data_IF_987995479123
#
_entry.id   IF_987995479123
#
_cell.length_a   1.000
_cell.length_b   1.000
_cell.length_c   1.000
_cell.angle_alpha   90.00
_cell.angle_beta   90.00
_cell.angle_gamma   90.00
#
_symmetry.space_group_name_H-M   'P 1'
#
loop_
_entity.id
_entity.type
_entity.pdbx_description
1 polymer ?
#
# COMPACT_ATOMS: atom_id res chain seq x y z
N UNK A 1 14.12 -16.26 10.50
CA UNK A 1 12.91 -15.80 11.40
C UNK A 1 13.05 -13.63 11.20
N UNK A 2 14.28 -13.49 12.25
CA UNK A 2 14.53 -12.20 11.83
C UNK A 2 14.79 -11.73 10.80
N UNK A 3 15.49 -12.03 9.58
CA UNK A 3 15.86 -11.48 8.61
C UNK A 3 14.38 -10.98 7.57
N UNK A 4 13.47 -12.01 8.19
CA UNK A 4 12.25 -11.34 7.33
C UNK A 4 11.74 -10.50 8.19
N UNK A 5 11.38 -10.61 9.52
CA UNK A 5 11.07 -9.32 10.13
C UNK A 5 11.72 -7.77 9.76
N UNK A 6 13.37 -7.76 9.82
CA UNK A 6 14.17 -6.76 9.30
C UNK A 6 13.62 -6.29 8.09
N UNK A 7 13.49 -7.14 7.12
CA UNK A 7 13.26 -6.59 5.72
C UNK A 7 11.82 -6.11 6.01
N UNK A 8 10.92 -6.79 6.10
CA UNK A 8 9.41 -5.91 6.55
C UNK A 8 9.43 -4.50 7.03
N UNK A 9 9.91 -4.62 8.70
CA UNK A 9 10.14 -3.17 9.42
C UNK A 9 10.67 -2.06 8.21
N UNK A 10 12.06 -2.60 7.48
CA UNK A 10 12.29 -2.00 6.87
C UNK A 10 11.37 -1.00 5.56
N UNK A 11 11.10 -1.88 5.05
CA UNK A 11 10.17 -1.95 3.86
C UNK A 11 8.78 -1.11 4.33
N UNK A 12 8.43 -0.63 5.42
CA UNK A 12 7.43 -0.43 5.49
C UNK A 12 7.70 0.78 6.57
N UNK A 13 8.69 1.37 6.88
CA UNK A 13 9.47 2.11 7.53
C UNK A 13 9.89 3.39 6.21
N UNK A 14 10.36 2.48 4.96
CA UNK A 14 10.68 3.85 3.70
C UNK A 14 9.48 3.63 3.08
N UNK A 15 8.27 3.23 3.23
CA UNK A 15 7.14 3.21 2.56
C UNK A 15 6.14 4.46 3.66
N UNK A 16 6.27 4.15 4.38
CA UNK A 16 5.44 5.23 5.44
C UNK A 16 6.32 6.02 5.54
N UNK A 17 7.53 6.74 5.14
CA UNK A 17 8.04 7.82 5.07
C UNK A 17 7.84 8.39 3.80
N UNK A 18 7.68 7.58 2.75
CA UNK A 18 7.68 8.42 1.04
C UNK A 18 6.07 8.84 1.31
N UNK A 19 4.94 8.25 2.07
CA UNK A 19 3.51 8.29 1.80
C UNK A 19 3.89 9.52 2.58
N UNK A 20 4.13 10.08 3.76
CA UNK A 20 4.24 10.88 5.06
C UNK A 20 4.53 12.24 4.34
N UNK A 21 5.15 12.08 2.81
CA UNK A 21 5.43 13.02 2.31
C UNK A 21 4.57 13.88 1.60
N UNK A 22 3.53 12.95 1.17
CA UNK A 22 2.02 13.55 0.42
C UNK A 22 0.87 13.42 1.28
N UNK A 23 1.03 14.06 2.46
CA UNK A 23 0.18 13.93 3.55
C UNK A 23 -0.54 12.42 3.53
N UNK A 24 -0.15 11.44 3.62
CA UNK A 24 -1.07 9.69 3.98
C UNK A 24 -0.48 9.21 4.77
N UNK A 25 -1.31 8.80 6.22
CA UNK A 25 -0.29 7.82 6.72
C UNK A 25 -0.35 6.57 5.91
N UNK A 26 0.30 5.50 6.17
CA UNK A 26 0.48 4.16 5.80
C UNK A 26 0.09 3.57 7.33
N UNK A 27 -0.99 2.84 7.09
CA UNK A 27 -1.53 2.02 8.44
C UNK A 27 -0.60 0.99 8.90
N UNK A 28 -0.85 -0.13 7.69
CA UNK A 28 -0.04 -1.22 7.96
C UNK A 28 0.10 -1.65 6.13
N UNK A 29 0.89 -2.79 5.84
CA UNK A 29 1.44 -3.41 5.00
C UNK A 29 1.63 -4.70 5.06
N UNK A 30 1.14 -5.44 3.78
CA UNK A 30 2.00 -7.01 3.90
C UNK A 30 2.70 -7.28 2.43
N UNK A 31 3.86 -7.39 2.62
CA UNK A 31 4.70 -7.99 1.79
C UNK A 31 4.83 -9.44 1.41
N UNK A 32 5.38 -10.01 0.47
CA UNK A 32 6.15 -11.31 0.22
C UNK A 32 7.44 -10.92 0.03
N UNK A 33 7.70 -12.15 0.76
CA UNK A 33 9.31 -12.40 0.22
C UNK A 33 9.90 -13.55 -0.41
N UNK A 34 10.84 -13.69 -1.42
CA UNK A 34 10.98 -15.14 -1.62
C UNK A 34 12.91 -15.14 -2.08
N UNK A 35 13.04 -16.07 -2.50
CA UNK A 35 14.70 -16.90 -2.59
C UNK A 35 14.90 -16.44 -4.03
N UNK A 36 16.06 -15.75 -4.01
CA UNK A 36 17.12 -15.15 -5.51
C UNK A 36 18.37 -16.33 -5.41
N UNK A 37 18.75 -16.45 -6.67
CA UNK A 37 19.38 -17.76 -6.81
C UNK A 37 20.83 -17.83 -6.27
N UNK A 38 21.35 -16.70 -5.31
CA UNK A 38 21.91 -16.88 -4.67
C UNK A 38 21.85 -17.20 -2.82
N UNK A 39 20.53 -17.83 -2.59
CA UNK A 39 20.24 -17.99 -1.33
C UNK A 39 19.99 -16.89 -0.90
N UNK A 40 19.99 -15.61 -1.38
CA UNK A 40 19.31 -14.49 -0.23
C UNK A 40 17.93 -14.50 -0.25
N UNK A 41 16.83 -14.07 1.03
CA UNK A 41 16.02 -13.21 0.81
C UNK A 41 15.35 -12.40 -0.29
N UNK A 42 14.68 -11.66 -0.76
CA UNK A 42 14.27 -10.64 -1.41
C UNK A 42 13.09 -9.88 -1.07
N UNK A 43 12.39 -9.05 -1.05
CA UNK A 43 11.17 -8.75 -1.21
C UNK A 43 10.65 -9.38 -2.98
N UNK A 44 9.76 -9.80 -2.88
CA UNK A 44 8.99 -10.29 -3.79
C UNK A 44 7.55 -9.84 -4.45
N UNK A 45 6.93 -10.50 -5.23
CA UNK A 45 5.47 -10.61 -5.64
C UNK A 45 5.85 -8.55 -6.56
N UNK A 46 4.19 -8.16 -5.21
CA UNK A 46 3.93 -6.64 -6.15
C UNK A 46 3.33 -6.25 -4.72
N UNK A 47 4.06 -4.94 -4.78
CA UNK A 47 3.21 -4.11 -3.46
C UNK A 47 2.36 -2.87 -4.45
N UNK A 48 1.43 -2.94 -4.38
CA UNK A 48 0.21 -1.94 -4.41
C UNK A 48 -0.65 -1.72 -4.13
N UNK A 49 -2.03 -1.04 -4.45
CA UNK A 49 -3.03 -0.34 -4.03
C UNK A 49 -4.06 -1.28 -2.69
N UNK A 50 -3.48 -2.93 -3.22
CA UNK A 50 -4.33 -4.16 -2.01
C UNK A 50 -3.51 -4.31 -1.00
N UNK A 51 -2.12 -4.33 -1.17
CA UNK A 51 -1.05 -4.56 -0.10
C UNK A 51 -0.94 -4.27 1.37
N UNK A 52 -1.47 -2.72 1.00
CA UNK A 52 -1.55 -1.40 2.23
C UNK A 52 -2.94 -1.46 2.75
N UNK A 53 -2.91 -0.47 3.71
CA UNK A 53 -3.77 0.60 4.28
C UNK A 53 -3.55 1.82 4.20
N UNK A 54 -3.73 3.08 3.55
CA UNK A 54 -3.49 4.33 3.61
C UNK A 54 -4.83 5.30 3.64
N UNK A 55 -4.37 6.20 4.31
CA UNK A 55 -5.28 7.14 5.00
C UNK A 55 -4.82 8.78 4.54
N UNK A 56 -5.64 9.19 3.73
CA UNK A 56 -5.16 10.55 3.66
C UNK A 56 -5.69 11.47 4.73
N UNK A 57 -4.33 12.52 4.98
CA UNK A 57 -4.59 13.42 6.02
C UNK A 57 -4.57 12.42 7.43
N UNK A 58 -4.20 11.15 7.31
CA UNK A 58 -4.54 10.46 8.58
C UNK A 58 -5.95 10.46 8.72
N UNK A 59 -7.13 10.59 8.10
CA UNK A 59 -8.62 10.60 8.27
C UNK A 59 -8.68 8.84 7.64
N UNK A 60 -8.99 8.31 8.84
CA UNK A 60 -9.69 6.44 8.14
C UNK A 60 -11.07 6.92 7.37
N UNK A 61 -12.06 7.70 7.58
CA UNK A 61 -12.46 7.91 6.65
C UNK A 61 -12.16 8.37 5.06
N UNK A 62 -10.83 9.00 4.83
CA UNK A 62 -10.54 9.19 3.66
C UNK A 62 -9.38 8.00 3.05
N UNK A 63 -9.83 6.68 3.50
CA UNK A 63 -9.04 5.67 2.78
C UNK A 63 -8.92 5.50 1.77
N UNK A 64 -8.19 5.10 0.65
CA UNK A 64 -7.79 5.32 -0.90
C UNK A 64 -7.44 3.94 -1.32
N UNK A 65 -7.62 2.73 -0.75
CA UNK A 65 -6.75 1.48 -0.62
C UNK A 65 -8.19 0.52 -0.69
N UNK A 66 -7.71 -0.77 -0.96
CA UNK A 66 -8.84 -1.96 -1.29
C UNK A 66 -9.67 -2.10 -0.12
N UNK A 67 -9.39 -1.65 0.86
CA UNK A 67 -10.48 -1.78 2.45
C UNK A 67 -12.01 -1.15 2.03
N UNK A 68 -11.98 -0.16 1.26
CA UNK A 68 -13.04 0.66 0.72
C UNK A 68 -13.61 -0.20 -0.37
N UNK A 69 -13.26 -1.24 -1.34
CA UNK A 69 -13.97 -2.49 -2.01
C UNK A 69 -14.11 -3.66 -1.17
N UNK A 70 -13.41 -3.29 0.07
CA UNK A 70 -14.09 -4.50 1.02
C UNK A 70 -15.44 -4.57 2.17
N UNK A 71 -15.73 -2.96 1.98
CA UNK A 71 -16.01 -2.68 3.24
C UNK A 71 -17.87 -2.02 2.35
N UNK A 72 -17.67 -2.58 0.93
CA UNK A 72 -19.38 -2.60 0.09
C UNK A 72 -20.15 -3.45 0.47
N UNK A 73 -21.24 -2.94 0.96
CA UNK A 73 -22.77 -4.09 0.88
C UNK A 73 -23.14 -4.39 -0.02
N UNK A 74 -22.28 -4.38 -1.10
CA UNK A 74 -22.94 -4.51 -3.09
C UNK A 74 -22.30 -3.60 -3.94
N UNK A 75 -21.92 -4.51 -4.88
CA UNK A 75 -21.14 -4.07 -6.25
C UNK A 75 -22.16 -3.37 -6.87
N UNK A 76 -22.39 -1.38 -6.95
CA UNK A 76 -22.63 -0.92 -8.24
C UNK A 76 -22.03 0.22 -9.18
N UNK A 77 -22.19 0.09 -10.35
CA UNK A 77 -21.31 0.83 -11.21
C UNK A 77 -20.86 2.35 -10.67
N UNK A 78 -21.64 2.86 -9.77
CA UNK A 78 -21.10 4.25 -9.06
C UNK A 78 -19.96 3.78 -7.98
N UNK A 79 -20.22 2.72 -7.23
CA UNK A 79 -19.05 2.08 -5.88
C UNK A 79 -18.18 2.10 -6.81
N UNK A 80 -18.03 1.33 -7.85
CA UNK A 80 -16.73 0.78 -8.47
C UNK A 80 -16.37 1.62 -9.23
N UNK A 81 -16.71 2.83 -9.28
CA UNK A 81 -15.96 4.38 -9.85
C UNK A 81 -15.79 4.98 -9.15
N UNK A 82 -16.14 5.13 -7.76
CA UNK A 82 -15.01 5.69 -6.74
C UNK A 82 -14.28 5.15 -6.10
N UNK A 83 -14.14 3.66 -6.45
CA UNK A 83 -12.69 3.25 -5.94
C UNK A 83 -11.45 3.18 -7.20
N UNK A 84 -12.08 3.16 -8.27
CA UNK A 84 -11.28 3.50 -9.72
C UNK A 84 -10.40 5.19 -9.87
N UNK A 85 -11.20 5.72 -9.05
CA UNK A 85 -10.64 6.76 -8.66
C UNK A 85 -9.85 7.02 -7.91
N UNK A 86 -10.44 6.51 -7.06
CA UNK A 86 -8.69 5.75 -5.65
C UNK A 86 -7.62 5.13 -5.87
N UNK A 87 -8.22 4.57 -6.88
CA UNK A 87 -6.51 3.54 -7.31
C UNK A 87 -5.81 4.50 -8.59
N UNK A 88 -6.59 5.13 -9.15
CA UNK A 88 -6.13 6.41 -10.13
C UNK A 88 -5.29 7.39 -9.57
N UNK A 89 -5.58 8.06 -8.08
CA UNK A 89 -4.81 8.92 -7.25
C UNK A 89 -3.81 8.06 -7.08
N UNK A 90 -3.84 7.07 -6.20
CA UNK A 90 -2.58 6.06 -5.78
C UNK A 90 -1.87 6.29 -6.72
N UNK A 91 -1.89 5.50 -8.17
CA UNK A 91 -0.88 5.49 -8.89
C UNK A 91 -0.43 6.68 -9.46
N UNK A 92 -1.29 8.13 -9.21
CA UNK A 92 -0.53 9.36 -9.34
C UNK A 92 0.50 9.47 -8.21
N UNK A 93 0.18 9.40 -7.18
CA UNK A 93 0.53 9.60 -6.00
C UNK A 93 2.02 8.92 -6.08
N UNK A 94 1.97 7.83 -6.06
CA UNK A 94 3.14 7.37 -6.13
C UNK A 94 3.96 7.64 -6.85
N UNK A 95 3.72 7.70 -8.46
CA UNK A 95 5.28 8.53 -9.03
C UNK A 95 5.79 9.64 -8.12
N UNK A 96 5.29 10.15 -7.85
CA UNK A 96 6.23 11.23 -6.87
C UNK A 96 6.94 10.93 -5.72
N UNK A 97 6.94 9.73 -4.85
CA UNK A 97 8.09 9.00 -4.48
C UNK A 97 9.51 9.39 -4.75
N UNK A 98 9.82 10.46 -3.91
CA UNK A 98 11.69 10.66 -4.14
C UNK A 98 12.30 9.58 -3.87
N UNK A 99 13.29 9.16 -4.68
CA UNK A 99 14.19 8.16 -4.01
C UNK A 99 15.04 8.82 -3.22
#
# INVERSE_FOLDING_TARGET
MDELCDITCNVFLILEKAWKELDVVLVDLKIECGWAPVARIVVADVIDNDSWRIWLGGDKAQMMDKQVYRDLKGTTVEALGAIKKNYTWVAEATRKFLY
#
